data_IF_093589614847
#
_entry.id   IF_093589614847
#
_cell.length_a   1.000
_cell.length_b   1.000
_cell.length_c   1.000
_cell.angle_alpha   90.00
_cell.angle_beta   90.00
_cell.angle_gamma   90.00
#
_symmetry.space_group_name_H-M   'P 1'
#
loop_
_entity.id
_entity.type
_entity.pdbx_description
1 polymer ?
#
# COMPACT_ATOMS: atom_id res chain seq x y z
N UNK A 1 24.48 9.56 -16.38
CA UNK A 1 24.79 8.57 -16.31
C UNK A 1 23.66 7.80 -17.54
N UNK A 2 23.64 7.29 -18.76
CA UNK A 2 22.50 6.20 -19.47
C UNK A 2 22.11 5.40 -18.38
N UNK A 3 20.86 5.39 -17.85
CA UNK A 3 20.04 3.92 -17.33
C UNK A 3 20.48 2.96 -18.33
N UNK A 4 20.91 1.93 -18.20
CA UNK A 4 20.85 0.82 -18.71
C UNK A 4 19.79 0.19 -18.95
N UNK A 5 19.33 0.31 -20.12
CA UNK A 5 18.20 -0.03 -20.73
C UNK A 5 17.82 -1.91 -20.21
N UNK A 6 19.05 -2.32 -20.00
CA UNK A 6 18.75 -3.98 -19.93
C UNK A 6 18.25 -3.80 -18.37
N UNK A 7 18.54 -3.27 -17.97
CA UNK A 7 18.11 -3.79 -16.38
C UNK A 7 16.96 -2.93 -16.10
N UNK A 8 16.28 -1.78 -16.83
CA UNK A 8 14.64 -1.40 -16.76
C UNK A 8 13.77 -2.51 -17.05
N UNK A 9 14.20 -3.19 -17.76
CA UNK A 9 13.27 -4.48 -18.66
C UNK A 9 13.50 -5.96 -17.72
N UNK A 10 14.52 -6.14 -16.92
CA UNK A 10 14.66 -6.86 -15.66
C UNK A 10 13.68 -7.01 -14.81
N UNK A 11 13.03 -5.77 -14.33
CA UNK A 11 12.43 -5.37 -13.34
C UNK A 11 11.19 -4.94 -13.77
N UNK A 12 10.78 -4.61 -15.07
CA UNK A 12 9.44 -4.59 -15.52
C UNK A 12 8.73 -5.37 -15.01
N UNK A 13 6.97 -4.97 -15.06
CA UNK A 13 6.34 -6.09 -14.54
C UNK A 13 5.10 -5.20 -15.27
N UNK A 14 3.93 -6.24 -15.22
CA UNK A 14 2.61 -6.01 -15.32
C UNK A 14 1.30 -5.64 -14.40
N UNK A 15 1.23 -4.92 -13.83
CA UNK A 15 0.40 -4.92 -12.57
C UNK A 15 -1.22 -4.39 -13.08
N UNK A 16 -2.51 -5.40 -12.56
CA UNK A 16 -4.00 -5.31 -13.07
C UNK A 16 -3.58 -4.40 -14.78
N UNK A 17 -2.70 -4.70 -15.67
CA UNK A 17 -2.76 -4.26 -17.09
C UNK A 17 -1.93 -3.40 -16.83
N UNK A 18 -1.20 -2.40 -15.85
CA UNK A 18 -0.21 -1.29 -15.68
C UNK A 18 0.79 -1.74 -15.99
N UNK A 19 1.78 -0.92 -16.98
CA UNK A 19 2.99 -1.04 -17.00
C UNK A 19 3.95 -0.33 -15.99
N UNK A 20 4.49 -1.18 -15.01
CA UNK A 20 5.25 -0.81 -13.90
C UNK A 20 6.75 -0.77 -14.47
N UNK A 21 7.33 0.19 -14.38
CA UNK A 21 8.91 0.13 -13.92
C UNK A 21 9.69 -0.81 -13.32
N UNK A 22 9.26 -0.87 -12.32
CA UNK A 22 10.07 -1.72 -11.33
C UNK A 22 8.80 -2.70 -10.35
N UNK A 23 9.26 -2.97 -9.64
CA UNK A 23 8.16 -4.10 -8.38
C UNK A 23 8.01 -3.05 -7.37
N UNK A 24 8.86 -1.85 -7.21
CA UNK A 24 8.34 -0.82 -6.11
C UNK A 24 7.12 -0.21 -6.39
N UNK A 25 6.72 -0.07 -5.33
CA UNK A 25 5.35 0.93 -4.90
C UNK A 25 5.56 1.24 -3.90
N UNK A 26 5.48 3.05 -3.80
CA UNK A 26 5.55 3.71 -2.71
C UNK A 26 3.62 4.02 -2.28
N UNK A 27 3.80 3.53 -0.70
CA UNK A 27 3.02 3.67 0.31
C UNK A 27 2.12 4.47 0.45
N UNK A 28 0.48 4.78 0.72
CA UNK A 28 -0.22 5.32 0.94
C UNK A 28 -0.10 6.10 2.65
N UNK A 29 0.08 7.38 2.53
CA UNK A 29 0.28 7.60 4.09
C UNK A 29 2.13 8.11 4.30
N UNK A 30 3.10 7.52 3.48
CA UNK A 30 4.14 7.81 3.73
C UNK A 30 4.35 8.81 2.55
N UNK A 31 3.92 9.14 1.68
CA UNK A 31 5.00 9.72 0.24
C UNK A 31 3.59 10.78 -0.07
N UNK A 32 2.91 11.44 0.74
CA UNK A 32 2.12 12.22 0.96
C UNK A 32 0.94 12.19 -0.26
N UNK A 33 0.87 13.27 -1.61
CA UNK A 33 0.30 13.12 -2.52
C UNK A 33 1.36 13.13 -3.94
N UNK A 34 2.39 12.30 -3.91
CA UNK A 34 3.15 12.17 -4.95
C UNK A 34 5.03 12.97 -5.17
N UNK A 35 4.12 14.40 -4.87
CA UNK A 35 5.47 15.77 -4.96
C UNK A 35 6.41 15.34 -3.90
N UNK A 36 6.57 14.95 -2.56
CA UNK A 36 7.12 15.09 -1.37
C UNK A 36 8.45 14.75 -1.82
N UNK A 37 8.46 13.68 -2.15
CA UNK A 37 9.99 12.86 -2.58
C UNK A 37 10.29 13.38 -3.31
N UNK A 38 10.17 13.40 -4.75
CA UNK A 38 10.85 14.33 -5.76
C UNK A 38 11.66 15.22 -5.28
N UNK A 39 11.22 16.11 -3.75
CA UNK A 39 12.35 17.35 -3.76
C UNK A 39 13.17 17.21 -3.19
N UNK A 40 13.90 15.50 -2.81
CA UNK A 40 14.86 14.55 -2.39
C UNK A 40 16.15 14.75 -3.44
N UNK A 41 16.99 15.55 -3.13
CA UNK A 41 17.91 15.17 -4.28
C UNK A 41 18.14 13.56 -4.17
N UNK A 42 18.14 13.10 -5.63
CA UNK A 42 18.36 11.67 -6.07
C UNK A 42 17.26 11.41 -5.91
N UNK A 43 16.25 11.30 -5.69
CA UNK A 43 15.23 10.68 -5.55
C UNK A 43 13.91 10.81 -7.49
N UNK A 44 13.84 10.17 -7.77
CA UNK A 44 13.06 10.23 -9.27
C UNK A 44 11.65 9.19 -9.26
N UNK A 45 10.47 9.71 -9.16
CA UNK A 45 9.52 8.61 -9.21
C UNK A 45 9.42 7.94 -10.68
N UNK A 46 10.31 7.52 -11.60
CA UNK A 46 11.08 6.54 -12.42
C UNK A 46 11.67 5.71 -11.75
N UNK A 47 12.27 5.51 -10.71
CA UNK A 47 12.55 4.03 -10.05
C UNK A 47 11.66 3.71 -8.92
N UNK A 48 10.38 3.49 -9.32
CA UNK A 48 9.22 3.32 -8.96
C UNK A 48 8.38 2.74 -9.60
N UNK A 49 7.28 1.78 -10.11
CA UNK A 49 6.39 1.05 -10.95
C UNK A 49 5.34 1.84 -10.63
N UNK A 50 4.58 2.64 -9.50
CA UNK A 50 3.77 2.75 -9.11
C UNK A 50 3.85 4.04 -7.61
N UNK A 51 2.85 5.01 -7.63
CA UNK A 51 2.87 5.59 -6.42
C UNK A 51 1.23 6.06 -5.44
N UNK A 52 1.52 5.14 -5.03
CA UNK A 52 0.06 5.06 -3.93
C UNK A 52 -0.04 6.43 -2.99
N UNK A 53 -1.22 7.33 -3.85
CA UNK A 53 -1.25 8.61 -2.75
C UNK A 53 -1.63 8.65 -1.46
N UNK A 54 -1.75 9.67 -0.66
CA UNK A 54 -2.49 9.70 0.85
C UNK A 54 -3.71 9.02 0.66
N UNK A 55 -4.47 8.39 1.48
CA UNK A 55 -5.94 8.00 1.71
C UNK A 55 -7.10 9.29 1.42
N UNK A 56 -7.55 9.70 1.02
CA UNK A 56 -8.19 10.60 0.43
C UNK A 56 -9.85 10.14 0.68
N UNK A 57 -10.45 11.37 1.70
CA UNK A 57 -12.47 11.07 1.51
C UNK A 57 -12.93 11.87 1.06
N UNK A 58 -14.03 11.93 1.28
CA UNK A 58 -15.06 13.05 0.26
C UNK A 58 -14.89 14.88 0.79
N UNK A 59 -14.51 14.91 2.44
CA UNK A 59 -14.48 16.41 2.96
C UNK A 59 -12.52 16.50 3.37
N UNK A 60 -12.67 17.18 3.38
CA UNK A 60 -11.42 17.87 4.33
C UNK A 60 -11.06 17.10 5.74
N UNK A 61 -10.25 16.52 6.03
CA UNK A 61 -10.01 16.19 7.57
C UNK A 61 -8.47 16.64 7.53
N UNK A 62 -8.82 17.18 9.67
CA UNK A 62 -8.10 17.73 10.17
C UNK A 62 -6.91 16.47 10.33
N UNK A 63 -7.39 15.19 10.99
CA UNK A 63 -6.80 14.33 11.53
C UNK A 63 -6.85 14.17 13.18
N UNK A 64 -6.01 13.30 13.54
CA UNK A 64 -6.57 13.16 14.75
C UNK A 64 -5.59 14.27 15.86
N UNK A 65 -5.98 14.05 17.54
CA UNK A 65 -5.33 15.65 18.05
C UNK A 65 -3.30 15.15 18.24
N UNK A 66 -2.91 15.77 18.01
CA UNK A 66 -0.96 15.70 18.08
C UNK A 66 -1.11 15.15 19.82
N UNK A 67 -0.06 13.93 19.95
CA UNK A 67 1.03 13.60 18.97
C UNK A 67 0.59 12.51 18.31
N UNK A 68 0.86 12.07 17.08
CA UNK A 68 0.86 11.63 15.88
C UNK A 68 1.54 10.94 15.72
N UNK A 69 2.95 10.60 16.26
CA UNK A 69 3.49 9.34 15.65
C UNK A 69 4.22 8.75 17.29
N UNK A 70 5.28 7.80 17.33
CA UNK A 70 5.95 7.65 18.26
C UNK A 70 6.91 6.57 17.37
N UNK A 71 8.11 6.54 17.93
CA UNK A 71 9.19 4.95 17.60
C UNK A 71 9.02 4.10 18.41
N UNK A 72 9.13 2.79 18.01
CA UNK A 72 9.30 1.45 18.67
C UNK A 72 10.12 0.86 18.04
N UNK A 73 10.78 -0.36 19.02
CA UNK A 73 11.95 -1.59 18.60
C UNK A 73 11.58 -1.60 17.04
N UNK A 74 12.75 -1.17 16.23
CA UNK A 74 12.61 -1.40 14.67
C UNK A 74 11.12 -1.17 13.88
N UNK A 75 10.32 -0.04 14.54
CA UNK A 75 9.64 0.45 13.79
C UNK A 75 8.87 1.63 14.20
N UNK A 76 7.68 1.97 13.73
CA UNK A 76 6.86 3.38 14.59
C UNK A 76 5.69 3.06 15.01
N UNK A 77 4.88 3.73 15.51
CA UNK A 77 3.50 4.02 15.57
C UNK A 77 3.12 5.46 14.93
N UNK A 78 1.69 5.28 14.00
CA UNK A 78 1.15 6.59 13.79
C UNK A 78 -0.32 6.48 14.17
N UNK A 79 -0.84 7.45 14.30
CA UNK A 79 -2.18 7.64 14.46
C UNK A 79 -2.68 9.19 13.81
N UNK A 80 -2.71 9.37 12.38
CA UNK A 80 -2.37 10.50 11.74
C UNK A 80 -4.23 10.59 11.54
N UNK A 81 -4.97 9.91 11.59
CA UNK A 81 -6.52 10.28 11.86
C UNK A 81 -7.27 10.36 10.47
N UNK A 82 -5.76 10.04 9.17
CA UNK A 82 -6.42 10.61 7.40
C UNK A 82 -6.70 11.61 7.34
N UNK A 83 -6.09 12.83 7.92
CA UNK A 83 -5.54 14.50 7.65
C UNK A 83 -5.07 14.00 5.81
N UNK A 84 -6.03 14.74 5.17
CA UNK A 84 -6.11 14.99 4.08
C UNK A 84 -7.10 16.11 3.40
N UNK A 85 -6.99 16.62 1.98
CA UNK A 85 -7.81 18.03 1.97
C UNK A 85 -9.26 17.73 1.57
N UNK A 86 -9.71 16.49 1.65
CA UNK A 86 -10.87 16.10 0.72
C UNK A 86 -10.82 15.63 -0.98
N UNK A 87 -11.35 14.94 -1.67
CA UNK A 87 -11.37 14.18 -3.08
C UNK A 87 -11.32 15.20 -4.20
N UNK A 88 -12.07 16.82 -3.63
CA UNK A 88 -12.47 17.68 -4.54
C UNK A 88 -10.90 18.49 -5.01
N UNK A 89 -10.25 18.88 -3.66
CA UNK A 89 -8.94 19.76 -3.99
C UNK A 89 -7.92 18.28 -4.55
N UNK A 90 -8.00 17.02 -4.03
CA UNK A 90 -7.03 16.61 -4.93
C UNK A 90 -7.11 16.40 -5.53
N UNK A 91 -8.49 16.17 -6.73
CA UNK A 91 -8.19 16.32 -8.37
C UNK A 91 -8.20 17.76 -8.82
N UNK A 92 -8.78 18.52 -8.08
CA UNK A 92 -8.31 19.79 -9.55
C UNK A 92 -7.52 20.43 -8.94
N UNK A 93 -6.63 20.46 -7.66
CA UNK A 93 -5.38 21.33 -7.52
C UNK A 93 -3.79 20.23 -7.42
N UNK A 94 -4.40 19.42 -7.19
CA UNK A 94 -2.86 18.29 -6.88
C UNK A 94 -2.71 17.49 -7.83
N UNK A 95 -3.53 16.50 -8.50
CA UNK A 95 -3.34 15.66 -9.68
C UNK A 95 -2.90 16.31 -11.00
N UNK A 96 -3.35 17.62 -11.49
CA UNK A 96 -2.81 18.16 -11.88
C UNK A 96 -1.01 19.00 -12.27
N UNK A 97 -0.71 18.98 -11.40
CA UNK A 97 0.78 18.73 -10.65
C UNK A 97 1.92 17.81 -10.94
N UNK A 98 1.03 16.60 -11.00
CA UNK A 98 2.23 15.46 -11.29
C UNK A 98 2.41 14.51 -12.46
N UNK A 99 3.45 14.44 -12.79
CA UNK A 99 4.18 13.71 -14.32
C UNK A 99 3.53 12.59 -14.37
N UNK A 100 2.31 12.02 -14.93
CA UNK A 100 2.30 10.80 -15.04
C UNK A 100 2.86 9.87 -16.25
N UNK A 101 4.20 10.86 -17.08
CA UNK A 101 4.78 9.85 -18.05
C UNK A 101 6.25 9.36 -17.00
N UNK A 102 6.37 10.00 -15.28
CA UNK A 102 7.09 9.32 -14.46
C UNK A 102 6.74 8.23 -14.26
N UNK A 103 5.46 7.81 -13.76
CA UNK A 103 5.36 6.55 -13.28
C UNK A 103 3.69 6.08 -13.04
N UNK A 104 3.31 5.24 -12.45
CA UNK A 104 1.58 4.91 -12.07
C UNK A 104 1.39 5.56 -11.09
N UNK A 105 -0.12 6.69 -11.01
CA UNK A 105 -0.28 6.93 -9.79
C UNK A 105 -1.35 6.47 -9.36
N UNK A 106 -1.77 5.55 -8.18
CA UNK A 106 -2.95 5.39 -7.83
C UNK A 106 -3.65 6.06 -6.35
N UNK A 107 -4.87 6.27 -7.16
CA UNK A 107 -5.58 6.83 -5.76
C UNK A 107 -5.76 6.25 -4.34
N UNK A 108 -5.26 6.88 -3.05
CA UNK A 108 -6.00 5.35 -1.98
C UNK A 108 -7.34 6.18 -1.74
N UNK A 109 -8.29 5.49 -1.55
CA UNK A 109 -9.69 5.80 -1.39
C UNK A 109 -10.22 5.45 0.23
N UNK A 110 -10.83 6.41 0.67
CA UNK A 110 -11.25 6.04 2.29
C UNK A 110 -11.92 6.69 2.68
N UNK A 111 -12.75 5.85 3.18
CA UNK A 111 -14.53 6.70 3.90
C UNK A 111 -15.34 6.05 5.27
N UNK A 112 -16.11 6.44 5.54
CA UNK A 112 -16.73 6.42 6.49
C UNK A 112 -18.39 6.07 6.52
N UNK A 113 -18.45 5.94 5.05
CA UNK A 113 -19.58 4.98 4.83
C UNK A 113 -19.78 4.59 3.44
N UNK A 114 -20.47 4.01 3.36
CA UNK A 114 -20.38 2.84 1.72
C UNK A 114 -20.73 4.45 0.73
N UNK A 115 -21.97 5.21 0.76
CA UNK A 115 -22.41 6.46 0.00
C UNK A 115 -20.64 6.92 -0.29
N UNK A 116 -20.03 7.50 1.05
CA UNK A 116 -18.79 8.23 0.73
C UNK A 116 -17.80 7.05 0.20
N UNK A 117 -17.38 6.16 -0.12
CA UNK A 117 -17.07 5.01 -0.47
C UNK A 117 -17.09 5.20 -2.15
N UNK A 118 -18.65 5.17 -2.23
CA UNK A 118 -18.87 5.53 -3.80
C UNK A 118 -18.66 7.03 -3.97
N UNK A 119 -18.63 8.48 -3.40
CA UNK A 119 -18.47 9.42 -4.26
C UNK A 119 -17.16 9.61 -4.26
N UNK A 120 -16.14 9.39 -3.20
CA UNK A 120 -14.68 9.42 -3.69
C UNK A 120 -14.25 8.54 -4.88
N UNK A 121 -14.84 7.54 -5.17
CA UNK A 121 -14.60 6.50 -6.09
C UNK A 121 -14.53 7.04 -7.55
N UNK A 122 -15.78 7.14 -7.44
CA UNK A 122 -16.62 8.22 -8.78
C UNK A 122 -15.66 9.47 -9.31
N UNK A 123 -15.49 10.20 -8.14
CA UNK A 123 -14.56 11.17 -8.27
C UNK A 123 -13.00 11.34 -9.08
N UNK A 124 -12.78 10.08 -8.22
CA UNK A 124 -11.27 9.66 -8.89
C UNK A 124 -11.07 8.65 -10.43
N UNK A 125 -12.35 8.20 -10.22
CA UNK A 125 -12.74 8.08 -12.42
C UNK A 125 -12.69 8.86 -12.89
N UNK A 126 -13.20 9.81 -12.42
CA UNK A 126 -13.44 11.33 -13.27
C UNK A 126 -12.00 11.91 -13.30
N UNK A 127 -10.80 11.35 -13.27
CA UNK A 127 -9.45 12.04 -12.60
C UNK A 127 -8.46 11.12 -13.72
N UNK A 128 -7.32 12.08 -13.62
CA UNK A 128 -5.91 10.99 -14.49
C UNK A 128 -5.37 10.00 -13.62
N UNK A 129 -6.23 9.59 -12.25
CA UNK A 129 -5.29 8.20 -11.85
C UNK A 129 -5.40 7.13 -12.61
N UNK A 130 -4.16 6.22 -12.87
CA UNK A 130 -4.30 5.06 -13.32
C UNK A 130 -4.86 3.66 -12.64
N UNK A 131 -5.25 4.06 -11.13
CA UNK A 131 -5.71 2.74 -10.05
C UNK A 131 -6.24 3.51 -9.22
N UNK A 132 -7.40 2.92 -8.59
CA UNK A 132 -7.89 3.24 -7.10
C UNK A 132 -7.46 1.77 -6.12
N UNK A 133 -6.75 2.42 -4.61
CA UNK A 133 -6.44 1.66 -3.77
C UNK A 133 -7.76 1.46 -3.22
N UNK A 134 -8.56 0.94 -2.60
CA UNK A 134 -9.44 1.07 -1.22
C UNK A 134 -8.94 0.57 -0.01
N UNK A 135 -8.92 1.42 0.58
CA UNK A 135 -8.59 1.08 2.47
C UNK A 135 -9.19 0.98 3.15
N UNK A 136 -10.08 -0.47 3.13
CA UNK A 136 -11.35 -0.95 4.28
C UNK A 136 -10.29 -1.14 5.61
N UNK A 137 -9.12 -0.43 5.93
CA UNK A 137 -8.80 -0.37 7.54
C UNK A 137 -9.35 0.03 8.44
N UNK A 138 -9.97 1.61 7.76
CA UNK A 138 -10.89 2.30 8.55
C UNK A 138 -11.40 2.13 9.61
N UNK A 139 -11.69 2.13 10.82
CA UNK A 139 -12.72 1.74 12.29
C UNK A 139 -13.67 2.59 12.08
N UNK A 140 -13.75 3.39 12.01
CA UNK A 140 -14.83 4.31 12.27
C UNK A 140 -15.89 4.75 11.25
N UNK A 141 -16.90 3.64 11.19
CA UNK A 141 -17.86 4.02 10.73
C UNK A 141 -18.90 3.59 11.87
N UNK A 142 -20.11 4.57 12.77
CA UNK A 142 -20.65 4.64 13.58
C UNK A 142 -22.24 3.37 13.32
N UNK A 143 -22.29 2.44 12.52
CA UNK A 143 -22.91 1.75 12.41
C UNK A 143 -22.85 0.17 12.66
N UNK A 144 -23.02 -0.37 14.15
CA UNK A 144 -23.00 -1.17 14.85
C UNK A 144 -21.40 -2.11 15.61
N UNK A 145 -20.70 -1.06 15.63
CA UNK A 145 -19.78 -1.24 16.41
C UNK A 145 -18.67 -2.79 16.00
N UNK A 146 -18.43 -2.60 15.40
CA UNK A 146 -17.54 -3.68 14.13
C UNK A 146 -16.59 -3.03 13.39
N UNK A 147 -15.11 -3.45 13.85
CA UNK A 147 -14.50 -2.38 12.13
C UNK A 147 -14.36 -3.10 11.46
N UNK A 148 -14.71 -2.07 9.99
CA UNK A 148 -15.01 -2.35 8.85
C UNK A 148 -14.39 -3.30 8.26
N UNK A 149 -12.65 -2.97 9.01
CA UNK A 149 -11.40 -3.89 8.20
C UNK A 149 -11.48 -5.04 8.91
N UNK A 150 -11.92 -5.43 9.19
CA UNK A 150 -12.07 -6.39 10.18
C UNK A 150 -13.15 -7.85 9.68
N UNK A 151 -13.96 -7.36 9.25
CA UNK A 151 -15.93 -8.26 8.41
C UNK A 151 -15.35 -8.92 7.21
N UNK A 152 -14.85 -9.64 6.55
CA UNK A 152 -14.67 -10.08 5.20
C UNK A 152 -16.33 -9.81 4.53
N UNK A 153 -16.80 -9.95 4.96
CA UNK A 153 -18.29 -9.35 4.52
C UNK A 153 -18.33 -8.18 3.75
N UNK A 154 -18.24 -7.22 5.29
CA UNK A 154 -17.95 -5.65 4.81
C UNK A 154 -17.13 -5.47 3.75
N UNK A 155 -16.10 -5.90 4.22
CA UNK A 155 -15.13 -5.81 2.87
C UNK A 155 -15.49 -5.69 0.92
N UNK A 156 -16.18 -7.11 0.84
CA UNK A 156 -16.88 -7.35 -0.27
C UNK A 156 -17.67 -6.53 -0.47
N UNK A 157 -18.86 -5.98 0.60
CA UNK A 157 -19.58 -4.81 -0.19
C UNK A 157 -19.19 -3.65 -0.26
N UNK A 158 -18.41 -3.26 0.28
CA UNK A 158 -17.38 -1.84 -0.32
C UNK A 158 -16.57 -2.17 -1.37
N UNK A 159 -15.99 -3.42 -2.02
CA UNK A 159 -15.38 -3.36 -3.05
C UNK A 159 -16.42 -3.51 -4.03
N UNK A 160 -17.86 -4.14 -3.78
CA UNK A 160 -19.14 -4.06 -5.07
C UNK A 160 -19.54 -2.98 -4.77
N UNK A 161 -19.66 -1.96 -4.27
CA UNK A 161 -20.29 -0.47 -4.38
C UNK A 161 -19.35 0.21 -5.17
N UNK A 162 -17.68 0.16 -4.71
CA UNK A 162 -17.09 0.78 -5.62
C UNK A 162 -16.72 0.09 -7.16
N UNK A 163 -17.13 -0.68 -8.01
CA UNK A 163 -16.48 -1.39 -8.78
C UNK A 163 -17.63 -1.23 -9.65
N UNK A 164 -18.97 -0.72 -9.18
CA UNK A 164 -20.46 -0.25 -10.09
C UNK A 164 -19.82 0.81 -10.27
N UNK A 165 -19.37 1.95 -9.62
CA UNK A 165 -18.83 3.03 -10.26
C UNK A 165 -17.83 3.36 -11.08
N UNK A 166 -16.76 2.48 -11.25
CA UNK A 166 -15.51 2.58 -11.74
C UNK A 166 -15.09 1.46 -12.94
N UNK A 167 -14.70 1.66 -13.72
CA UNK A 167 -13.94 1.05 -14.51
C UNK A 167 -12.82 0.39 -14.71
N UNK A 168 -11.39 1.27 -13.49
CA UNK A 168 -10.33 1.43 -14.05
C UNK A 168 -9.75 0.06 -12.81
N UNK A 169 -8.47 0.19 -12.64
CA UNK A 169 -8.41 -1.38 -11.94
C UNK A 169 -8.77 -0.73 -10.01
N UNK A 170 -9.02 -2.01 -9.69
CA UNK A 170 -9.69 -1.80 -8.38
C UNK A 170 -8.36 -2.59 -7.39
N UNK A 171 -7.75 -2.09 -6.31
CA UNK A 171 -7.00 -2.82 -5.61
C UNK A 171 -7.53 -2.51 -4.11
N UNK A 172 -7.42 -3.71 -3.55
CA UNK A 172 -8.33 -3.64 -1.88
C UNK A 172 -7.27 -4.55 -1.31
N UNK A 173 -6.69 -2.67 -0.74
CA UNK A 173 -5.73 -3.28 1.06
C UNK A 173 -6.25 -3.63 2.59
N UNK A 174 -5.72 -4.48 2.49
CA UNK A 174 -6.01 -5.92 3.25
C UNK A 174 -5.60 -5.42 4.80
N UNK A 175 -6.06 -5.43 6.12
CA UNK A 175 -5.91 -5.36 7.14
C UNK A 175 -5.35 -6.38 7.78
N UNK A 176 -4.10 -6.76 8.36
CA UNK A 176 -3.91 -8.15 9.46
C UNK A 176 -4.34 -7.88 10.19
N UNK A 177 -5.18 -7.35 10.74
CA UNK A 177 -5.83 -7.08 12.54
C UNK A 177 -6.74 -8.15 12.26
N UNK A 178 -6.91 -9.28 11.23
CA UNK A 178 -8.22 -10.35 11.40
C UNK A 178 -7.67 -11.48 11.65
N UNK A 179 -8.76 -12.85 11.87
CA UNK A 179 -8.47 -14.07 12.37
C UNK A 179 -7.77 -14.59 11.08
N UNK A 180 -8.59 -14.59 9.25
CA UNK A 180 -8.52 -14.96 8.49
C UNK A 180 -8.40 -13.77 7.26
N UNK A 181 -7.48 -13.53 7.44
CA UNK A 181 -7.09 -12.87 5.67
C UNK A 181 -7.18 -13.35 4.75
N UNK A 182 -6.92 -14.71 4.57
CA UNK A 182 -7.15 -15.56 3.28
C UNK A 182 -8.66 -15.15 2.80
N UNK A 183 -9.42 -15.53 3.91
CA UNK A 183 -11.00 -15.74 3.67
C UNK A 183 -11.47 -14.03 3.18
N UNK A 184 -10.76 -13.39 3.84
CA UNK A 184 -11.37 -11.62 3.08
C UNK A 184 -10.70 -11.15 1.79
N UNK A 185 -9.28 -12.07 1.55
CA UNK A 185 -9.03 -11.37 0.39
C UNK A 185 -9.50 -12.54 -1.09
N UNK A 186 -10.23 -13.62 -0.69
CA UNK A 186 -11.11 -14.48 -1.43
C UNK A 186 -12.16 -13.53 -1.80
N UNK A 187 -13.13 -12.66 -0.70
CA UNK A 187 -14.45 -12.17 -1.19
C UNK A 187 -14.38 -11.03 -1.54
N UNK A 188 -13.22 -10.20 -1.05
CA UNK A 188 -12.95 -9.27 -2.39
C UNK A 188 -12.74 -9.31 -3.33
N UNK A 189 -11.64 -10.59 -3.95
CA UNK A 189 -11.43 -11.21 -5.49
C UNK A 189 -13.39 -11.38 -5.97
N UNK A 190 -14.39 -11.91 -4.98
CA UNK A 190 -15.34 -12.35 -5.62
C UNK A 190 -16.20 -11.14 -6.26
N UNK A 191 -16.16 -10.10 -5.28
CA UNK A 191 -16.90 -8.99 -5.14
C UNK A 191 -15.86 -8.17 -6.45
N UNK A 192 -14.58 -8.37 -7.22
CA UNK A 192 -14.36 -8.06 -8.11
C UNK A 192 -13.22 -6.70 -8.04
N UNK A 193 -12.47 -7.29 -7.20
CA UNK A 193 -11.44 -6.60 -7.23
C UNK A 193 -10.38 -7.08 -8.38
N UNK A 194 -9.62 -6.01 -9.10
CA UNK A 194 -8.44 -6.20 -9.55
C UNK A 194 -6.66 -6.69 -8.96
N UNK A 195 -6.74 -6.65 -8.07
CA UNK A 195 -5.76 -6.49 -7.24
C UNK A 195 -5.51 -6.41 -6.07
N UNK A 196 -4.84 -6.94 -5.01
CA UNK A 196 -4.76 -6.72 -3.67
C UNK A 196 -3.51 -6.07 -2.70
N UNK A 197 -3.34 -5.43 -2.26
CA UNK A 197 -1.90 -4.70 -1.33
C UNK A 197 -2.17 -5.47 0.25
N UNK A 198 -1.22 -6.31 0.50
CA UNK A 198 -1.18 -6.95 1.99
C UNK A 198 0.37 -6.38 2.88
N UNK A 199 0.34 -6.13 3.63
CA UNK A 199 -0.94 -5.62 4.94
C UNK A 199 -0.59 -4.53 4.99
N UNK A 200 -1.95 -3.38 5.48
CA UNK A 200 -2.13 -2.41 6.44
C UNK A 200 -1.46 -2.36 7.86
N UNK A 201 -1.20 -1.35 8.59
CA UNK A 201 -0.63 -1.69 9.96
C UNK A 201 -0.99 -2.51 10.78
N UNK A 202 0.02 -2.83 11.81
CA UNK A 202 -0.99 -4.03 12.99
C UNK A 202 -1.20 -2.77 13.94
N UNK A 203 -1.90 -3.13 15.23
CA UNK A 203 -2.40 -1.98 16.13
C UNK A 203 -1.63 -1.75 17.34
N UNK A 204 -0.71 -1.45 17.96
CA UNK A 204 0.26 -1.35 18.98
C UNK A 204 -0.31 0.05 20.08
N UNK A 205 -0.26 -0.07 21.43
CA UNK A 205 0.02 1.58 21.99
C UNK A 205 1.59 1.91 22.31
N UNK A 206 2.26 3.10 22.86
CA UNK A 206 3.05 3.33 23.82
C UNK A 206 2.47 3.82 24.99
N UNK A 207 3.02 3.71 25.78
CA UNK A 207 3.06 4.36 27.31
C UNK A 207 4.22 5.04 27.86
N UNK A 208 3.89 5.99 28.67
CA UNK A 208 4.84 6.97 29.18
C UNK A 208 4.50 6.45 30.45
N UNK A 209 5.61 6.04 31.35
CA UNK A 209 5.41 5.42 32.62
C UNK A 209 5.37 6.39 33.56
N UNK A 210 5.86 7.79 33.34
CA UNK A 210 5.76 8.76 34.71
C UNK A 210 4.14 9.23 34.55
N UNK A 211 3.80 9.29 32.99
CA UNK A 211 2.90 10.57 33.15
C UNK A 211 1.17 9.25 33.25
N UNK A 212 1.44 8.20 33.18
CA UNK A 212 0.64 6.71 33.33
C UNK A 212 -0.47 6.89 31.84
N UNK A 213 -0.14 7.43 31.02
CA UNK A 213 -0.45 7.89 29.91
C UNK A 213 -0.37 7.46 28.65
N UNK A 214 -1.28 7.31 27.76
CA UNK A 214 -0.79 7.02 26.23
C UNK A 214 0.14 8.08 25.55
N UNK A 215 1.37 7.60 24.74
CA UNK A 215 2.01 8.75 24.48
C UNK A 215 1.07 9.38 22.80
N UNK A 216 0.63 8.93 22.05
CA UNK A 216 -0.39 9.48 21.10
C UNK A 216 -1.61 9.74 21.56
N UNK A 217 -1.96 10.25 21.06
CA UNK A 217 -3.54 11.47 21.29
C UNK A 217 -4.69 10.43 20.78
N UNK A 218 -4.58 9.11 20.17
CA UNK A 218 -5.23 8.15 19.96
C UNK A 218 -5.59 7.12 20.54
N UNK A 219 -4.73 6.89 21.71
CA UNK A 219 -4.55 5.78 23.10
C UNK A 219 -3.76 4.63 22.37
N UNK A 220 -3.94 4.29 21.18
CA UNK A 220 -3.71 3.80 19.87
C UNK A 220 -3.39 4.10 18.40
N UNK A 221 -2.42 2.92 18.25
CA UNK A 221 -2.01 3.36 16.24
C UNK A 221 -1.35 2.28 15.51
N UNK A 222 -1.22 2.41 14.15
CA UNK A 222 -0.66 1.92 13.16
C UNK A 222 0.84 1.71 14.04
N UNK A 223 1.07 0.42 14.37
CA UNK A 223 2.46 -0.42 13.73
C UNK A 223 3.18 -0.51 12.65
N UNK A 224 3.97 -0.02 12.31
CA UNK A 224 4.68 -0.62 10.93
C UNK A 224 6.28 -0.35 11.08
N UNK A 225 6.97 -0.32 9.98
CA UNK A 225 8.02 -0.78 9.79
C UNK A 225 8.99 -2.21 9.83
N UNK A 226 10.02 -2.31 9.72
CA UNK A 226 10.62 -3.78 10.41
C UNK A 226 10.09 -5.07 11.36
N UNK A 227 9.87 -4.51 12.26
CA UNK A 227 8.64 -5.29 13.02
C UNK A 227 7.95 -5.64 12.79
N UNK A 228 7.31 -5.04 11.96
CA UNK A 228 5.82 -5.77 11.07
C UNK A 228 5.89 -7.05 10.14
N UNK A 229 7.33 -7.40 9.62
CA UNK A 229 7.30 -7.70 8.79
C UNK A 229 7.31 -9.65 8.47
N UNK A 230 7.79 -10.01 9.43
CA UNK A 230 7.52 -11.85 9.62
C UNK A 230 5.77 -11.71 9.48
N UNK A 231 4.97 -11.10 10.26
CA UNK A 231 3.53 -10.81 10.24
C UNK A 231 3.58 -10.70 8.50
N UNK A 232 3.94 -9.44 8.13
CA UNK A 232 3.18 -9.44 6.58
C UNK A 232 3.66 -10.52 5.86
N UNK A 233 4.68 -10.85 5.47
CA UNK A 233 4.99 -12.25 4.83
C UNK A 233 4.47 -13.24 5.14
N UNK A 234 3.93 -13.85 5.80
CA UNK A 234 2.74 -14.37 6.34
C UNK A 234 1.76 -14.56 5.98
N UNK A 235 1.24 -13.01 6.47
CA UNK A 235 -0.33 -12.76 5.45
C UNK A 235 -0.01 -12.63 3.75
N UNK A 236 0.88 -11.73 3.25
CA UNK A 236 1.03 -11.72 1.60
C UNK A 236 1.00 -13.62 1.38
N UNK A 237 1.68 -14.58 2.08
CA UNK A 237 1.48 -15.64 1.75
C UNK A 237 0.18 -16.35 1.74
N UNK A 238 -0.20 -16.48 2.75
CA UNK A 238 -1.79 -16.67 2.80
C UNK A 238 -2.49 -15.71 1.72
N UNK A 239 -2.39 -14.89 1.29
CA UNK A 239 -3.33 -14.16 0.30
C UNK A 239 -2.92 -14.81 -0.79
N UNK A 240 -1.69 -14.90 -1.07
CA UNK A 240 -1.06 -15.47 -2.33
C UNK A 240 -1.43 -16.82 -3.04
N UNK A 241 -2.24 -18.04 -1.47
CA UNK A 241 -2.77 -18.82 -2.37
C UNK A 241 -4.05 -18.73 -2.27
N UNK A 242 -4.57 -18.16 -2.01
CA UNK A 242 -6.29 -17.94 -2.62
C UNK A 242 -6.25 -16.76 -3.59
N UNK A 243 -5.10 -16.11 -3.95
CA UNK A 243 -5.26 -15.23 -5.33
C UNK A 243 -5.09 -15.81 -6.91
N UNK A 244 -3.79 -16.94 -6.31
CA UNK A 244 -3.35 -17.52 -7.65
C UNK A 244 -4.06 -18.16 -8.36
N UNK A 245 -4.97 -18.75 -8.01
CA UNK A 245 -5.80 -19.76 -9.22
C UNK A 245 -6.55 -18.39 -9.68
N UNK A 246 -6.77 -17.25 -9.45
CA UNK A 246 -7.72 -16.40 -9.83
C UNK A 246 -6.76 -15.28 -10.60
N UNK A 247 -5.35 -15.41 -10.78
CA UNK A 247 -4.65 -14.43 -11.34
C UNK A 247 -4.29 -13.22 -11.24
N UNK A 248 -4.80 -13.10 -9.62
CA UNK A 248 -4.89 -11.79 -8.99
C UNK A 248 -3.24 -10.95 -8.29
N UNK A 249 -3.14 -9.93 -8.89
CA UNK A 249 -1.56 -9.51 -8.29
C UNK A 249 -1.73 -9.13 -7.13
N UNK A 250 -0.78 -8.89 -5.96
CA UNK A 250 -0.54 -8.52 -4.88
C UNK A 250 0.94 -7.71 -4.52
N UNK A 251 -0.07 -6.31 -4.22
CA UNK A 251 1.59 -5.34 -3.38
C UNK A 251 1.69 -6.30 -2.05
N UNK A 252 2.61 -7.05 -2.07
CA UNK A 252 3.27 -6.88 -0.46
C UNK A 252 3.57 -6.19 0.24
N UNK A 253 3.73 -5.58 1.44
CA UNK A 253 4.21 -4.66 2.09
C UNK A 253 4.23 -5.25 3.29
N UNK A 254 5.22 -4.61 4.15
CA UNK A 254 5.53 -4.26 5.45
C UNK A 254 6.59 -4.33 6.00
N UNK A 255 7.27 -3.34 6.62
CA UNK A 255 8.51 -3.38 6.94
C UNK A 255 9.75 -3.79 6.27
N UNK A 256 9.79 -3.74 4.79
CA UNK A 256 10.67 -3.51 3.64
C UNK A 256 11.58 -2.17 4.00
N UNK A 257 13.03 -2.38 4.21
CA UNK A 257 13.89 -1.75 4.43
C UNK A 257 15.39 -2.00 3.46
N UNK A 258 15.47 -3.28 3.26
CA UNK A 258 16.29 -3.61 2.36
C UNK A 258 15.72 -4.73 0.78
N UNK A 259 16.68 -4.20 -0.09
CA UNK A 259 16.78 -5.35 -0.95
C UNK A 259 16.19 -6.89 -0.74
N UNK A 260 16.78 -7.00 0.25
CA UNK A 260 16.35 -9.00 0.73
C UNK A 260 15.20 -9.13 1.63
N UNK A 261 14.51 -7.81 1.80
CA UNK A 261 13.26 -7.46 2.40
C UNK A 261 11.82 -7.32 0.70
N UNK A 262 13.06 -7.16 0.18
CA UNK A 262 11.82 -6.82 -0.85
C UNK A 262 11.29 -8.44 -1.82
N UNK A 263 12.74 -9.18 -2.32
CA UNK A 263 12.80 -10.48 -2.44
C UNK A 263 12.10 -11.16 -1.40
N UNK A 264 12.39 -11.15 -0.35
CA UNK A 264 11.42 -12.21 0.68
C UNK A 264 9.97 -12.39 0.00
N UNK A 265 9.00 -10.70 -0.28
CA UNK A 265 8.02 -10.42 -0.14
C UNK A 265 7.76 -11.22 -1.80
N UNK A 266 8.44 -10.85 -2.75
CA UNK A 266 8.38 -11.60 -3.76
C UNK A 266 8.19 -13.23 -4.00
N UNK A 267 9.01 -13.48 -3.27
CA UNK A 267 9.12 -15.19 -3.03
C UNK A 267 7.71 -15.44 -2.57
N UNK A 268 7.34 -14.61 -0.81
CA UNK A 268 6.14 -14.60 -0.69
C UNK A 268 4.67 -15.21 -1.44
N UNK A 269 5.02 -14.69 -2.58
CA UNK A 269 3.93 -14.35 -3.58
C UNK A 269 3.11 -13.24 -3.68
N UNK A 270 4.22 -12.65 -3.18
CA UNK A 270 4.00 -10.83 -3.92
C UNK A 270 4.26 -10.58 -5.42
N UNK A 271 3.68 -9.54 -6.30
CA UNK A 271 4.29 -9.32 -7.81
C UNK A 271 4.76 -8.04 -7.57
N UNK A 272 4.50 -7.56 -6.76
CA UNK A 272 4.56 -5.58 -6.50
C UNK A 272 5.65 -5.43 -5.16
N UNK A 273 6.18 -5.02 -4.75
CA UNK A 273 6.41 -4.27 -3.53
C UNK A 273 6.32 -2.75 -2.84
N UNK A 274 5.34 -3.26 -1.72
CA UNK A 274 5.19 -1.39 -1.05
C UNK A 274 6.34 -1.14 -0.16
N UNK A 275 6.78 0.10 -0.27
CA UNK A 275 7.71 0.91 0.59
C UNK A 275 7.60 1.52 1.13
N UNK A 276 7.34 1.93 2.35
CA UNK A 276 6.49 3.01 3.20
C UNK A 276 7.59 3.70 4.50
N UNK A 277 7.35 2.58 5.87
CA UNK A 277 8.26 3.41 6.93
C UNK A 277 9.65 3.32 6.26
N UNK A 278 10.13 2.67 5.64
CA UNK A 278 11.96 1.93 5.14
C UNK A 278 12.29 3.73 4.93
N UNK A 279 11.47 4.74 4.17
CA UNK A 279 11.43 5.72 3.86
C UNK A 279 11.93 6.57 4.31
N UNK A 280 11.47 6.95 5.82
CA UNK A 280 11.77 7.60 6.37
C UNK A 280 12.77 7.58 6.94
N UNK A 281 13.35 6.30 6.97
CA UNK A 281 14.86 6.07 7.13
C UNK A 281 15.97 6.39 5.86
N UNK A 282 15.35 6.03 5.35
CA UNK A 282 16.38 6.29 4.11
C UNK A 282 15.23 6.65 3.01
N UNK A 283 15.30 7.87 2.47
CA UNK A 283 14.57 8.54 0.93
C UNK A 283 14.90 8.22 -0.10
N UNK A 284 16.65 7.33 -0.22
CA UNK A 284 16.51 6.90 -1.51
C UNK A 284 16.92 5.59 -1.68
N UNK A 285 15.76 4.67 -0.88
CA UNK A 285 16.13 3.31 -0.81
C UNK A 285 15.46 2.52 -1.81
N UNK A 286 14.54 3.22 -2.73
CA UNK A 286 13.86 2.59 -3.48
C UNK A 286 15.25 2.07 -4.86
N UNK A 287 16.05 3.16 -5.11
CA UNK A 287 16.89 2.85 -5.66
C UNK A 287 18.14 1.74 -5.61
N UNK A 288 18.47 1.90 -4.05
CA UNK A 288 19.15 0.49 -3.79
C UNK A 288 18.59 -0.71 -3.58
N UNK A 289 16.87 -0.62 -3.52
CA UNK A 289 16.30 -1.63 -3.51
C UNK A 289 16.35 -2.45 -5.33
N UNK A 290 15.87 -1.83 -6.20
CA UNK A 290 16.04 -1.58 -7.56
C UNK A 290 17.43 -3.02 -7.92
N UNK A 291 18.40 -2.12 -7.32
CA UNK A 291 19.75 -2.25 -7.67
C UNK A 291 20.04 -3.82 -7.03
N UNK A 292 19.65 -4.00 -5.83
CA UNK A 292 19.76 -5.11 -4.86
C UNK A 292 19.06 -6.34 -5.69
N UNK A 293 18.25 -6.23 -6.57
CA UNK A 293 17.37 -7.29 -6.98
C UNK A 293 17.64 -7.77 -7.95
N UNK A 294 18.29 -6.75 -9.08
CA UNK A 294 19.24 -7.30 -10.18
C UNK A 294 19.91 -7.98 -9.54
N UNK A 295 21.19 -7.70 -8.45
CA UNK A 295 22.32 -8.09 -8.33
C UNK A 295 21.93 -9.91 -7.24
N UNK A 296 20.87 -9.63 -7.38
CA UNK A 296 19.99 -11.33 -6.80
C UNK A 296 19.86 -12.06 -8.45
N UNK A 297 18.87 -11.21 -9.03
CA UNK A 297 18.50 -12.13 -10.12
C UNK A 297 19.79 -12.44 -11.50
N UNK A 298 21.01 -11.71 -11.30
CA UNK A 298 22.07 -12.31 -11.83
C UNK A 298 23.15 -13.55 -11.10
N UNK A 299 22.69 -13.19 -9.63
CA UNK A 299 23.69 -14.20 -9.15
C UNK A 299 23.28 -15.37 -9.13
N UNK A 300 21.76 -15.60 -9.39
CA UNK A 300 20.79 -16.54 -9.47
C UNK A 300 20.06 -17.20 -10.73
N UNK A 301 21.24 -16.43 -12.01
CA UNK A 301 20.35 -16.59 -13.05
C UNK A 301 19.32 -16.67 -13.83
N UNK A 302 18.30 -15.92 -13.01
CA UNK A 302 16.96 -15.48 -13.50
C UNK A 302 17.57 -14.48 -14.42
N UNK A 303 16.57 -14.54 -15.39
CA UNK A 303 16.22 -13.76 -16.04
C UNK A 303 15.70 -12.08 -16.23
N UNK A 304 14.50 -12.41 -15.38
CA UNK A 304 13.30 -11.12 -15.32
C UNK A 304 12.91 -11.68 -13.57
N UNK A 305 12.44 -10.54 -13.23
CA UNK A 305 11.99 -10.26 -11.38
C UNK A 305 10.76 -11.11 -11.30
N UNK A 306 9.72 -11.17 -12.57
CA UNK A 306 8.69 -12.17 -12.35
C UNK A 306 8.61 -13.51 -11.86
N UNK A 307 10.21 -14.21 -12.13
CA UNK A 307 10.44 -15.57 -11.65
C UNK A 307 10.60 -15.96 -10.41
N UNK A 308 10.83 -14.80 -9.35
CA UNK A 308 10.65 -14.80 -7.99
C UNK A 308 9.04 -14.78 -7.33
N UNK A 309 8.13 -14.59 -7.89
CA UNK A 309 6.40 -14.01 -7.75
C UNK A 309 6.38 -15.73 -7.40
N UNK A 310 6.14 -16.19 -5.75
CA UNK A 310 5.46 -17.22 -5.46
C UNK A 310 6.26 -18.75 -5.41
N UNK A 311 8.29 -18.38 -5.89
CA UNK A 311 8.75 -19.24 -5.47
C UNK A 311 9.31 -20.18 -4.92
N UNK A 312 8.74 -19.41 -3.44
CA UNK A 312 8.95 -20.06 -2.13
C UNK A 312 8.76 -21.84 -1.95
N UNK A 313 9.95 -22.04 -2.03
CA UNK A 313 9.89 -23.77 -1.48
C UNK A 313 9.20 -23.73 0.04
N UNK A 314 8.58 -24.42 0.39
CA UNK A 314 8.22 -25.06 1.43
C UNK A 314 8.66 -26.29 2.09
N UNK A 315 9.02 -26.27 3.29
CA UNK A 315 9.53 -27.58 4.20
C UNK A 315 8.71 -28.96 3.85
#
# INVERSE_FOLDING_TARGET
>A
MPVDTHHKQTLAIDFCGLPFASPLVLLSGCVGFGEEYTRVAGFSNRQVGAVCLKGTTGDARLGNAPHRVYETPDGMLNAIGLQNPGVDHVVDDILPRLDFDETRFIANVSGSTLEEYIRVTQRFDDSPVDAIEINISCPNVKEGGVAFGNDPDMSARVVEACRKVTQKPLITKLSPNQTDIAGNARRCIEAGTNGLSAINTLMGMAIDTERRRTVIGNNQGGLSGPAVKPVALLRVHQVYQVARPHGIPIIGQGGVASADDAIQFLLAGATAVGVGTGLFYDPLLCGKINQGINDYLQRHGMSHVSELTGALELN
#
